data_IF_101024722823
#
_entry.id   IF_101024722823
#
_cell.length_a   1.000
_cell.length_b   1.000
_cell.length_c   1.000
_cell.angle_alpha   90.00
_cell.angle_beta   90.00
_cell.angle_gamma   90.00
#
_symmetry.space_group_name_H-M   'P 1'
#
loop_
_entity.id
_entity.type
_entity.pdbx_description
1 polymer ?
#
# COMPACT_ATOMS: atom_id res chain seq x y z
N UNK A 1 -1.70 24.15 -7.60
CA UNK A 1 -2.46 23.11 -7.33
C UNK A 1 -1.52 21.74 -8.62
N UNK A 2 -1.56 20.56 -8.25
CA UNK A 2 -1.48 20.04 -9.44
C UNK A 2 -2.41 18.85 -9.20
N UNK A 3 -3.27 18.18 -9.81
CA UNK A 3 -3.90 16.82 -10.00
C UNK A 3 -3.32 15.63 -10.10
N UNK A 4 -3.04 14.91 -9.69
CA UNK A 4 -2.61 13.46 -9.74
C UNK A 4 -3.54 12.63 -9.56
N UNK A 5 -3.88 11.59 -10.67
CA UNK A 5 -4.88 10.07 -10.41
C UNK A 5 -4.22 9.46 -10.10
N UNK A 6 -4.77 9.08 -9.40
CA UNK A 6 -4.55 7.81 -8.19
C UNK A 6 -5.72 6.51 -8.23
N UNK A 7 -5.82 5.26 -8.65
CA UNK A 7 -6.25 3.97 -8.80
C UNK A 7 -5.78 3.19 -7.61
N UNK A 8 -6.99 2.46 -6.77
CA UNK A 8 -6.99 1.81 -5.62
C UNK A 8 -7.22 0.57 -5.95
N UNK A 9 -6.63 -0.71 -5.97
CA UNK A 9 -7.30 -2.16 -6.21
C UNK A 9 -7.62 -3.22 -4.83
N UNK A 10 -8.55 -3.28 -4.60
CA UNK A 10 -9.20 -4.26 -3.78
C UNK A 10 -9.24 -5.58 -4.84
N UNK A 11 -8.33 -6.50 -4.37
CA UNK A 11 -8.25 -7.41 -5.27
C UNK A 11 -8.07 -9.04 -4.57
N UNK A 12 -8.16 -10.02 -4.77
CA UNK A 12 -7.79 -11.15 -4.36
C UNK A 12 -6.89 -11.49 -4.46
N UNK A 13 -5.67 -11.59 -3.22
CA UNK A 13 -4.65 -12.46 -3.05
C UNK A 13 -4.52 -14.28 -3.06
N UNK A 14 -4.21 -14.49 -3.59
CA UNK A 14 -3.94 -16.22 -3.76
C UNK A 14 -2.65 -16.21 -2.98
N UNK A 15 -1.90 -17.74 -2.85
CA UNK A 15 -0.91 -17.69 -1.92
C UNK A 15 0.11 -18.13 -2.99
N UNK A 16 -0.40 -17.76 -4.32
CA UNK A 16 0.53 -18.37 -5.63
C UNK A 16 1.06 -16.77 -6.44
N UNK A 17 2.05 -16.63 -6.44
CA UNK A 17 2.48 -15.55 -7.81
C UNK A 17 2.29 -15.93 -8.69
N UNK A 18 2.04 -16.74 -9.22
CA UNK A 18 2.00 -16.82 -10.72
C UNK A 18 -0.22 -17.00 -11.11
N UNK A 19 -0.70 -16.86 -10.28
CA UNK A 19 -2.36 -16.55 -9.67
C UNK A 19 -2.49 -14.69 -9.79
N UNK A 20 -1.60 -13.94 -9.14
CA UNK A 20 -1.60 -12.56 -8.84
C UNK A 20 -0.85 -11.84 -9.56
N UNK A 21 0.46 -12.78 -10.32
CA UNK A 21 1.21 -11.37 -11.18
C UNK A 21 0.07 -11.34 -12.20
N UNK A 22 -0.75 -12.12 -13.21
CA UNK A 22 -1.52 -11.76 -14.47
C UNK A 22 -2.61 -10.33 -13.95
N UNK A 23 -3.43 -10.89 -12.68
CA UNK A 23 -3.96 -9.79 -12.31
C UNK A 23 -2.83 -8.60 -11.94
N UNK A 24 -2.10 -8.64 -11.50
CA UNK A 24 -1.45 -7.27 -10.93
C UNK A 24 -0.83 -6.24 -12.35
N UNK A 25 -0.35 -7.80 -13.75
CA UNK A 25 -0.28 -6.73 -15.02
C UNK A 25 -1.34 -6.42 -15.76
N UNK A 26 -2.97 -6.97 -15.88
CA UNK A 26 -3.85 -6.46 -16.13
C UNK A 26 -3.94 -4.98 -15.54
N UNK A 27 -4.03 -4.25 -14.23
CA UNK A 27 -4.52 -3.08 -13.56
C UNK A 27 -3.54 -2.89 -13.91
N UNK A 28 -2.44 -2.80 -14.05
CA UNK A 28 -1.52 -1.56 -14.60
C UNK A 28 -1.33 -1.75 -16.02
N UNK A 29 -1.40 -2.49 -17.19
CA UNK A 29 -1.55 -2.19 -18.13
C UNK A 29 -3.15 -1.28 -18.74
N UNK A 30 -4.24 -1.34 -17.96
CA UNK A 30 -5.50 -1.08 -18.17
C UNK A 30 -5.75 0.74 -17.84
N UNK A 31 -4.64 1.05 -16.98
CA UNK A 31 -5.03 1.81 -15.83
C UNK A 31 -4.59 3.15 -16.61
N UNK A 32 -5.20 4.41 -16.67
CA UNK A 32 -5.13 5.52 -17.15
C UNK A 32 -4.43 6.56 -16.07
N UNK A 33 -4.12 5.90 -14.71
CA UNK A 33 -4.02 7.05 -13.33
C UNK A 33 -2.20 7.04 -13.54
N UNK A 34 -1.47 8.18 -12.66
CA UNK A 34 -0.41 8.21 -12.62
C UNK A 34 -0.14 7.49 -10.99
N UNK A 35 -0.70 7.18 -10.27
CA UNK A 35 -0.53 5.98 -9.54
C UNK A 35 -1.01 4.79 -9.48
N UNK A 36 -1.06 3.53 -9.45
CA UNK A 36 -1.68 2.37 -8.77
C UNK A 36 -1.31 1.87 -7.71
N UNK A 37 -1.78 1.53 -6.45
CA UNK A 37 -1.76 0.82 -5.25
C UNK A 37 -2.32 -0.34 -5.04
N UNK A 38 -1.48 -1.19 -4.77
CA UNK A 38 -1.91 -2.63 -4.30
C UNK A 38 -1.81 -2.94 -3.56
N UNK A 39 -2.67 -4.12 -2.76
CA UNK A 39 -2.70 -4.83 -1.47
C UNK A 39 -1.04 -4.89 -1.20
N UNK A 40 -1.23 -5.24 0.25
CA UNK A 40 -0.54 -5.74 1.24
C UNK A 40 -0.37 -7.26 0.87
N UNK A 41 0.93 -7.87 0.04
CA UNK A 41 1.51 -8.80 0.15
C UNK A 41 0.89 -9.61 -1.47
N UNK A 42 0.07 -8.79 -2.47
CA UNK A 42 -0.35 -8.93 -3.43
C UNK A 42 -0.05 -9.61 -4.92
N UNK A 43 1.61 -9.47 -4.78
CA UNK A 43 2.02 -10.31 -5.32
C UNK A 43 2.68 -12.00 -4.99
N UNK A 44 3.54 -12.05 -3.62
CA UNK A 44 3.58 -13.04 -3.50
C UNK A 44 2.51 -13.79 -2.49
N UNK A 45 1.54 -13.17 -2.31
CA UNK A 45 0.72 -14.11 -1.26
C UNK A 45 1.22 -13.53 0.43
N UNK A 46 0.14 -13.91 1.49
CA UNK A 46 0.54 -13.89 2.69
C UNK A 46 1.60 -14.82 3.02
N UNK A 47 2.84 -14.80 3.08
CA UNK A 47 3.60 -16.04 3.71
C UNK A 47 4.97 -15.99 3.56
N UNK A 48 6.02 -16.53 3.97
CA UNK A 48 7.03 -16.62 3.67
C UNK A 48 7.86 -17.59 2.79
N UNK A 49 6.89 -18.13 2.37
CA UNK A 49 7.64 -19.29 1.38
C UNK A 49 7.65 -19.29 -0.25
N UNK A 50 8.10 -17.88 -0.85
CA UNK A 50 8.30 -17.96 -2.35
C UNK A 50 9.75 -17.88 -2.68
N UNK A 51 9.68 -17.91 -4.10
CA UNK A 51 11.08 -18.14 -4.23
C UNK A 51 11.29 -17.38 -5.00
N UNK A 52 12.70 -16.54 -4.82
CA UNK A 52 13.21 -15.22 -4.76
C UNK A 52 13.32 -15.08 -6.22
N UNK A 53 13.78 -16.13 -6.85
CA UNK A 53 14.06 -16.33 -8.59
C UNK A 53 13.14 -15.52 -9.35
N UNK A 54 11.35 -16.48 -8.83
CA UNK A 54 10.65 -15.94 -9.10
C UNK A 54 9.76 -14.15 -8.84
N UNK A 55 9.76 -14.14 -7.74
CA UNK A 55 9.70 -12.55 -7.41
C UNK A 55 10.27 -11.29 -8.28
N UNK A 56 11.95 -12.02 -8.74
CA UNK A 56 12.54 -11.12 -9.21
C UNK A 56 12.30 -11.18 -11.12
N UNK A 57 12.08 -12.13 -11.67
CA UNK A 57 11.21 -12.60 -12.51
C UNK A 57 9.99 -11.54 -12.96
N UNK A 58 8.65 -11.67 -11.37
CA UNK A 58 7.81 -11.17 -11.99
C UNK A 58 8.04 -9.21 -11.88
N UNK A 59 8.85 -9.00 -11.09
CA UNK A 59 9.26 -7.65 -10.74
C UNK A 59 9.98 -6.99 -11.81
N UNK A 60 10.54 -7.64 -12.76
CA UNK A 60 10.87 -7.53 -14.67
C UNK A 60 9.65 -6.95 -15.16
N UNK A 61 8.66 -8.41 -15.01
CA UNK A 61 7.37 -7.76 -16.08
C UNK A 61 6.51 -6.72 -15.66
N UNK A 62 6.75 -6.64 -14.29
CA UNK A 62 6.02 -5.54 -13.49
C UNK A 62 6.33 -4.02 -13.84
N UNK A 63 7.57 -3.86 -13.96
CA UNK A 63 9.03 -2.88 -14.41
C UNK A 63 8.54 -2.12 -15.87
N UNK A 64 8.18 -3.25 -16.87
CA UNK A 64 7.64 -3.79 -17.85
C UNK A 64 6.32 -2.94 -18.22
N UNK A 65 5.31 -2.86 -17.89
CA UNK A 65 4.32 -3.11 -17.77
C UNK A 65 3.94 -1.66 -17.40
N UNK A 66 4.68 -0.91 -16.43
CA UNK A 66 4.74 0.19 -15.94
C UNK A 66 5.07 0.69 -16.83
N UNK A 67 6.24 0.77 -17.72
CA UNK A 67 6.84 1.58 -18.44
C UNK A 67 6.00 1.71 -19.85
N UNK A 68 5.29 0.64 -20.20
CA UNK A 68 4.07 0.14 -21.16
C UNK A 68 3.21 1.05 -21.48
N UNK A 69 1.93 1.00 -19.76
CA UNK A 69 1.01 1.99 -19.62
C UNK A 69 1.82 3.41 -18.82
N UNK A 70 3.20 3.57 -18.89
CA UNK A 70 3.20 5.27 -18.24
C UNK A 70 2.85 5.02 -16.68
N UNK A 71 2.15 4.29 -15.81
CA UNK A 71 2.03 4.50 -14.46
C UNK A 71 3.16 3.85 -13.86
N UNK A 72 2.70 4.43 -12.54
CA UNK A 72 4.00 3.91 -11.31
C UNK A 72 2.89 3.11 -10.31
N UNK A 73 3.77 2.25 -10.46
CA UNK A 73 2.92 1.36 -9.42
C UNK A 73 3.30 0.91 -8.22
N UNK A 74 2.62 0.79 -7.13
CA UNK A 74 2.64 0.39 -5.76
C UNK A 74 2.50 -0.90 -5.41
N UNK A 75 3.45 -1.76 -5.04
CA UNK A 75 3.24 -3.60 -5.12
C UNK A 75 3.76 -4.14 -4.00
N UNK A 76 2.65 -4.40 -3.28
CA UNK A 76 2.85 -5.49 -1.94
C UNK A 76 3.33 -6.80 -2.38
N UNK A 77 4.73 -6.91 -1.84
CA UNK A 77 5.18 -8.04 -2.12
C UNK A 77 6.36 -8.55 -0.78
N UNK A 78 6.70 -9.77 -0.56
CA UNK A 78 7.26 -10.34 0.10
C UNK A 78 9.00 -9.93 -0.45
N UNK A 79 9.89 -9.99 -0.13
CA UNK A 79 11.21 -9.99 -0.14
C UNK A 79 12.02 -10.22 0.55
N UNK A 80 13.34 -11.23 0.22
CA UNK A 80 14.49 -11.71 0.98
C UNK A 80 15.99 -10.76 0.56
N UNK A 81 16.37 -10.25 1.64
CA UNK A 81 17.51 -9.38 1.78
C UNK A 81 18.20 -10.33 2.37
N UNK A 82 19.38 -11.18 2.09
CA UNK A 82 20.94 -11.51 2.98
C UNK A 82 20.25 -12.61 3.80
N UNK A 83 19.26 -13.25 3.62
CA UNK A 83 18.59 -14.35 4.32
C UNK A 83 17.55 -13.73 4.62
N UNK A 84 17.13 -12.42 5.11
CA UNK A 84 16.17 -11.75 5.91
C UNK A 84 14.67 -11.78 4.81
N UNK A 85 13.33 -12.09 5.56
CA UNK A 85 12.33 -11.64 5.20
C UNK A 85 11.89 -10.39 5.18
N UNK A 86 11.02 -9.88 4.18
CA UNK A 86 10.07 -8.63 4.07
C UNK A 86 8.88 -8.53 3.89
N UNK A 87 8.28 -7.88 4.52
CA UNK A 87 6.65 -7.67 3.81
C UNK A 87 7.17 -6.19 3.56
N UNK A 88 7.03 -6.19 1.99
CA UNK A 88 7.55 -4.48 1.66
C UNK A 88 6.56 -3.73 0.52
N UNK A 89 6.00 -2.87 0.07
CA UNK A 89 5.81 -1.94 -0.79
C UNK A 89 6.60 -1.61 -1.50
N UNK A 90 6.73 -1.94 -3.24
CA UNK A 90 8.15 -1.35 -3.97
C UNK A 90 7.36 -0.73 -5.24
N UNK A 91 8.01 0.18 -5.17
CA UNK A 91 7.67 1.42 -6.04
C UNK A 91 8.09 1.04 -7.61
N UNK A 92 7.61 0.75 -8.82
CA UNK A 92 8.21 0.62 -9.88
C UNK A 92 7.43 2.68 -10.60
N UNK A 93 8.14 3.23 -10.91
CA UNK A 93 8.06 4.26 -12.01
C UNK A 93 7.68 3.77 -13.20
N UNK A 94 7.15 4.53 -13.81
CA UNK A 94 6.55 4.84 -15.09
C UNK A 94 7.68 4.65 -16.14
N UNK A 95 8.85 4.93 -15.71
CA UNK A 95 9.89 4.69 -16.69
C UNK A 95 10.46 2.83 -16.58
N UNK A 96 9.68 2.04 -15.79
CA UNK A 96 9.89 0.78 -15.49
C UNK A 96 11.51 0.77 -14.40
N UNK A 97 11.38 1.82 -13.74
CA UNK A 97 12.69 1.44 -12.45
C UNK A 97 12.08 1.45 -11.23
N UNK A 98 12.71 1.11 -10.55
CA UNK A 98 12.51 1.16 -9.33
C UNK A 98 13.16 2.44 -7.97
N UNK A 99 12.07 3.06 -7.80
CA UNK A 99 11.95 4.41 -7.42
C UNK A 99 12.29 4.42 -5.63
N UNK A 100 12.56 2.96 -5.28
CA UNK A 100 12.32 2.48 -3.48
C UNK A 100 11.80 1.79 -3.31
N UNK A 101 11.95 1.47 -1.58
CA UNK A 101 10.86 0.40 -0.81
C UNK A 101 10.78 0.57 0.12
N UNK A 102 9.29 0.41 0.66
CA UNK A 102 9.10 0.46 2.03
C UNK A 102 8.85 -0.94 2.63
N UNK A 103 9.71 -1.08 3.64
CA UNK A 103 9.36 -2.81 4.27
C UNK A 103 8.19 -2.46 5.50
N UNK A 104 7.18 -3.40 5.95
CA UNK A 104 7.03 -3.13 7.38
C UNK A 104 7.63 -3.10 8.47
N UNK A 105 7.18 -1.46 8.88
CA UNK A 105 7.62 -1.23 10.18
C UNK A 105 7.19 -2.18 11.35
N UNK A 106 5.94 -2.08 11.27
CA UNK A 106 5.53 -2.44 12.65
C UNK A 106 4.90 -3.83 12.30
N UNK A 107 5.43 -5.01 12.25
CA UNK A 107 4.78 -6.63 11.57
C UNK A 107 4.24 -7.12 12.90
N UNK A 108 2.50 -7.25 12.27
CA UNK A 108 1.88 -7.84 13.51
C UNK A 108 2.38 -9.41 14.18
N UNK A 109 1.96 -9.86 15.27
CA UNK A 109 2.39 -11.75 15.73
C UNK A 109 2.53 -12.22 14.89
N UNK A 110 1.35 -12.13 13.66
CA UNK A 110 1.67 -13.58 12.83
C UNK A 110 2.65 -13.22 11.55
N UNK A 111 2.94 -12.35 11.44
CA UNK A 111 3.92 -11.85 10.74
C UNK A 111 5.18 -11.63 10.96
N UNK A 112 5.57 -11.71 12.29
CA UNK A 112 6.89 -12.24 13.01
C UNK A 112 7.11 -13.59 12.99
N UNK A 113 6.33 -14.45 12.21
CA UNK A 113 6.17 -15.99 12.04
C UNK A 113 7.12 -16.06 11.15
N UNK A 114 7.08 -14.93 9.89
CA UNK A 114 7.73 -15.14 8.68
C UNK A 114 8.98 -14.12 8.34
N UNK A 115 8.94 -12.97 8.81
CA UNK A 115 9.46 -11.65 8.21
C UNK A 115 9.83 -10.79 9.38
N UNK A 116 10.88 -10.02 9.57
CA UNK A 116 11.40 -8.84 10.65
C UNK A 116 10.63 -7.67 9.55
N UNK A 117 10.89 -6.70 11.14
CA UNK A 117 10.55 -5.52 10.78
C UNK A 117 11.53 -4.53 9.95
N UNK A 118 11.03 -3.74 8.89
CA UNK A 118 11.83 -2.41 8.27
C UNK A 118 12.18 -1.44 9.82
N UNK A 119 13.06 -0.51 9.47
CA UNK A 119 13.73 0.32 10.03
C UNK A 119 13.99 1.72 9.52
N UNK A 120 13.49 1.80 8.38
CA UNK A 120 13.33 3.30 7.88
C UNK A 120 11.58 3.56 7.46
N UNK A 121 11.79 5.05 7.63
CA UNK A 121 10.33 6.00 6.78
C UNK A 121 10.91 6.89 6.67
N UNK A 122 10.70 6.30 5.14
CA UNK A 122 10.89 7.23 3.74
C UNK A 122 10.25 8.29 2.99
N UNK A 123 9.80 9.42 2.46
CA UNK A 123 9.65 10.28 1.74
C UNK A 123 10.09 9.85 0.60
N UNK A 124 9.51 10.05 -0.64
CA UNK A 124 9.70 9.48 -1.78
C UNK A 124 8.81 11.25 -2.68
N UNK A 125 9.80 11.14 -4.08
CA UNK A 125 9.06 12.29 -4.62
C UNK A 125 9.14 12.00 -6.05
N UNK A 126 7.88 11.75 -6.44
CA UNK A 126 7.69 11.57 -8.26
C UNK A 126 6.34 11.81 -8.87
N UNK A 127 6.58 12.51 -9.80
CA UNK A 127 5.23 12.90 -10.78
C UNK A 127 4.98 14.42 -9.73
N UNK A 128 6.03 15.28 -9.25
CA UNK A 128 5.36 16.70 -8.65
C UNK A 128 4.59 16.37 -7.51
N UNK A 129 4.25 15.21 -7.00
CA UNK A 129 4.16 14.97 -5.65
C UNK A 129 5.43 14.32 -4.38
N UNK A 130 5.11 14.46 -3.33
CA UNK A 130 5.44 13.78 -2.16
C UNK A 130 4.93 13.00 -1.24
N UNK A 131 5.58 11.28 -1.28
CA UNK A 131 4.48 10.51 -0.33
C UNK A 131 5.54 9.39 0.27
N UNK A 132 4.64 8.97 1.15
CA UNK A 132 5.51 8.06 2.11
C UNK A 132 4.36 6.92 1.77
N UNK A 133 4.95 5.38 2.34
CA UNK A 133 3.98 4.18 2.02
C UNK A 133 3.82 3.94 3.22
N UNK A 134 3.11 3.03 3.82
CA UNK A 134 2.70 2.50 4.79
C UNK A 134 2.28 1.20 4.66
N UNK A 135 2.25 -0.11 5.57
CA UNK A 135 1.64 -1.81 5.38
C UNK A 135 0.80 -1.52 6.47
N UNK A 136 -0.04 -1.91 5.90
CA UNK A 136 -1.60 -2.64 7.68
C UNK A 136 -1.13 -1.76 8.67
N UNK A 137 -0.77 -2.67 9.55
CA UNK A 137 -0.57 -1.94 10.97
C UNK A 137 0.47 -0.79 11.05
N UNK A 138 1.35 -0.53 10.36
CA UNK A 138 2.26 0.48 10.38
C UNK A 138 1.16 2.14 10.44
N UNK A 139 -0.19 1.72 9.94
CA UNK A 139 -0.89 2.80 10.11
C UNK A 139 -1.28 3.45 11.59
N UNK A 140 -1.75 2.57 12.04
CA UNK A 140 -2.82 2.04 13.26
C UNK A 140 -2.26 1.96 14.39
N UNK A 141 -0.90 2.04 14.41
CA UNK A 141 -0.04 1.60 15.29
C UNK A 141 -0.79 2.56 16.95
N UNK A 142 -0.62 1.87 18.44
CA UNK A 142 -1.04 2.90 19.15
C UNK A 142 0.32 2.85 20.02
N UNK A 143 0.33 3.76 20.74
CA UNK A 143 1.08 3.81 22.21
C UNK A 143 0.92 2.66 22.53
N UNK A 144 2.37 1.58 22.65
CA UNK A 144 2.49 0.20 23.29
C UNK A 144 2.77 -0.74 22.61
N UNK A 145 2.22 -0.32 21.13
CA UNK A 145 2.62 -1.35 19.98
C UNK A 145 3.38 -1.51 19.49
N UNK A 146 4.57 -1.16 20.19
CA UNK A 146 6.19 -1.63 19.41
C UNK A 146 6.86 -1.04 19.90
N UNK A 147 8.43 -0.79 19.71
CA UNK A 147 9.44 -0.09 20.05
C UNK A 147 9.41 2.18 19.87
N UNK A 148 8.82 2.17 19.03
CA UNK A 148 8.18 3.94 18.90
C UNK A 148 7.89 4.47 19.83
N UNK A 149 9.03 5.44 20.18
CA UNK A 149 8.30 6.73 21.53
C UNK A 149 7.56 7.27 20.61
N UNK A 150 7.17 7.84 19.31
CA UNK A 150 5.81 7.74 18.74
C UNK A 150 5.60 7.12 17.51
N UNK A 151 4.19 6.35 17.75
CA UNK A 151 3.98 5.23 16.90
C UNK A 151 2.83 5.87 15.63
N UNK A 152 2.83 7.15 15.66
CA UNK A 152 2.07 8.14 14.62
C UNK A 152 3.41 8.28 13.66
N UNK A 153 3.08 6.97 12.98
CA UNK A 153 4.18 6.86 11.58
C UNK A 153 3.80 8.01 10.10
N UNK A 154 2.07 7.99 10.26
CA UNK A 154 1.63 9.25 9.26
C UNK A 154 2.25 10.50 9.62
N UNK A 155 2.13 10.85 10.55
CA UNK A 155 2.03 12.23 11.01
C UNK A 155 3.73 12.49 11.25
N UNK A 156 4.47 11.50 11.00
CA UNK A 156 6.39 11.65 10.70
C UNK A 156 6.54 11.89 9.20
N UNK A 157 5.60 10.84 8.31
CA UNK A 157 5.85 11.54 7.35
C UNK A 157 5.70 12.66 6.83
N UNK A 158 4.41 13.13 7.33
CA UNK A 158 4.08 14.60 7.47
C UNK A 158 4.65 15.60 7.66
N UNK A 159 6.01 15.52 8.68
CA UNK A 159 6.62 16.51 9.26
C UNK A 159 7.44 15.97 8.09
N UNK A 160 8.10 15.05 7.53
CA UNK A 160 8.89 14.75 6.10
C UNK A 160 8.70 15.32 5.20
N UNK A 161 7.04 16.21 5.08
CA UNK A 161 6.74 16.50 4.03
C UNK A 161 6.16 15.87 3.41
N UNK A 162 5.71 14.62 3.18
CA UNK A 162 4.65 13.65 2.21
C UNK A 162 3.30 14.57 2.60
N UNK A 163 2.69 14.72 0.90
CA UNK A 163 1.35 15.13 0.60
C UNK A 163 0.74 14.00 0.78
N UNK A 164 0.75 12.63 0.32
CA UNK A 164 -0.15 11.62 0.02
C UNK A 164 0.86 10.33 1.07
N UNK A 165 0.19 9.76 1.56
CA UNK A 165 0.07 8.31 2.29
C UNK A 165 -0.59 7.57 1.00
N UNK A 166 0.39 6.09 0.67
CA UNK A 166 0.01 4.89 -0.03
C UNK A 166 0.06 4.30 1.05
N UNK A 167 -1.27 3.37 1.28
CA UNK A 167 -1.63 2.58 2.77
C UNK A 167 -2.02 0.96 2.07
N UNK A 168 -0.81 -0.28 1.72
CA UNK A 168 -1.35 -0.95 1.49
C UNK A 168 -1.67 -2.22 2.44
N UNK A 169 -2.84 -2.91 2.60
CA UNK A 169 -3.38 -3.99 3.81
C UNK A 169 -3.77 -5.11 3.17
N UNK A 170 -3.76 -6.18 3.72
CA UNK A 170 -4.47 -7.40 3.92
C UNK A 170 -4.90 -7.99 5.32
N UNK A 171 -6.04 -6.64 5.64
CA UNK A 171 -6.75 -7.26 7.43
C UNK A 171 -7.78 -8.28 7.28
N UNK A 172 -8.12 -8.77 6.14
CA UNK A 172 -9.19 -9.39 6.43
C UNK A 172 -10.84 -9.21 6.92
N UNK A 173 -11.72 -10.18 6.93
CA UNK A 173 -13.21 -10.04 7.45
C UNK A 173 -13.31 -9.65 8.70
N UNK A 174 -12.69 -9.56 9.82
CA UNK A 174 -13.34 -9.40 10.98
C UNK A 174 -14.12 -8.73 11.58
N UNK A 175 -15.22 -8.18 11.56
CA UNK A 175 -16.23 -6.53 11.68
C UNK A 175 -15.83 -6.13 12.88
N UNK A 176 -15.60 -6.78 13.96
CA UNK A 176 -14.99 -6.06 15.61
C UNK A 176 -14.04 -5.01 15.00
N UNK A 177 -13.05 -5.51 14.20
CA UNK A 177 -11.96 -4.17 13.75
C UNK A 177 -12.49 -3.30 12.42
N UNK A 178 -13.43 -3.40 11.97
CA UNK A 178 -14.20 -2.10 11.00
C UNK A 178 -13.87 -0.52 11.38
N UNK A 179 -14.67 -0.39 12.87
CA UNK A 179 -14.52 1.00 13.69
C UNK A 179 -13.13 1.38 13.85
N UNK A 180 -12.33 0.32 14.34
CA UNK A 180 -10.87 0.52 14.18
C UNK A 180 -9.86 1.20 13.06
N UNK A 181 -9.86 0.75 12.21
CA UNK A 181 -9.56 0.79 11.01
C UNK A 181 -10.06 2.37 10.23
N UNK A 182 -11.46 2.10 10.81
CA UNK A 182 -12.25 3.26 9.49
C UNK A 182 -11.53 4.81 10.42
N UNK A 183 -11.95 4.66 12.40
CA UNK A 183 -11.27 5.62 12.88
C UNK A 183 -9.60 6.02 12.48
N UNK A 184 -9.29 4.83 12.30
CA UNK A 184 -7.72 5.20 12.23
C UNK A 184 -6.89 6.20 10.95
N UNK A 185 -7.83 5.72 9.86
CA UNK A 185 -7.76 6.22 8.76
C UNK A 185 -8.12 7.58 8.79
N UNK A 186 -9.18 7.79 9.50
CA UNK A 186 -9.83 8.94 9.30
C UNK A 186 -9.09 10.10 10.38
N UNK A 187 -8.64 9.48 11.20
CA UNK A 187 -7.76 10.28 11.98
C UNK A 187 -6.24 10.17 11.56
N UNK A 188 -5.74 9.38 11.55
CA UNK A 188 -4.14 9.68 10.54
C UNK A 188 -4.61 10.74 9.45
N UNK A 189 -5.09 10.63 8.68
CA UNK A 189 -5.47 12.10 7.53
C UNK A 189 -5.66 13.25 8.42
N UNK A 190 -6.60 13.34 8.58
CA UNK A 190 -6.69 14.72 9.91
C UNK A 190 -5.63 15.19 10.50
N UNK A 191 -4.59 14.52 11.57
CA UNK A 191 -3.79 15.02 12.58
C UNK A 191 -2.21 15.03 11.76
N UNK A 192 -2.40 14.53 10.40
CA UNK A 192 -0.82 14.28 9.65
C UNK A 192 -1.45 15.67 8.04
N UNK A 193 -2.99 16.13 8.11
CA UNK A 193 -3.20 16.73 6.77
C UNK A 193 -2.38 16.47 5.69
N UNK A 194 -2.78 14.77 5.55
CA UNK A 194 -2.29 14.37 4.14
C UNK A 194 -3.29 13.79 3.39
N UNK A 195 -3.74 13.27 2.05
CA UNK A 195 -3.87 12.61 2.00
C UNK A 195 -3.77 10.49 2.39
N UNK A 196 -4.70 10.10 2.44
CA UNK A 196 -4.42 8.52 2.41
C UNK A 196 -5.11 7.65 1.37
N UNK A 197 -4.38 7.34 0.84
CA UNK A 197 -4.95 6.61 -0.34
C UNK A 197 -4.54 4.87 -0.09
N UNK A 198 -5.80 4.20 0.37
CA UNK A 198 -5.26 2.38 0.72
C UNK A 198 -6.40 1.82 -0.24
N UNK A 199 -5.31 0.37 0.12
CA UNK A 199 -6.06 -0.87 -1.14
C UNK A 199 -5.63 -1.89 -0.27
N UNK A 200 -6.89 -2.78 0.21
CA UNK A 200 -7.01 -3.62 0.80
C UNK A 200 -7.13 -5.06 0.10
N UNK A 201 -6.50 -6.25 0.57
CA UNK A 201 -7.01 -7.58 -0.12
C UNK A 201 -8.37 -7.99 0.19
N UNK A 202 -9.33 -8.62 -0.72
CA UNK A 202 -10.20 -9.10 -0.71
C UNK A 202 -10.15 -10.78 0.16
N UNK A 203 -11.21 -10.42 1.05
CA UNK A 203 -11.38 -11.60 2.15
C UNK A 203 -12.35 -12.67 1.56
N UNK A 204 -12.33 -13.67 1.78
CA UNK A 204 -13.18 -14.86 1.35
C UNK A 204 -14.32 -14.92 2.13
N UNK A 205 -14.24 -14.95 3.08
CA UNK A 205 -15.39 -15.38 4.42
C UNK A 205 -16.06 -14.12 4.81
N UNK A 206 -15.95 -12.78 3.87
CA UNK A 206 -16.99 -11.60 3.91
C UNK A 206 -16.50 -10.48 3.38
N UNK A 207 -16.98 -9.49 4.04
CA UNK A 207 -16.79 -7.60 4.12
C UNK A 207 -15.63 -7.62 4.82
N UNK A 208 -14.50 -6.87 3.89
CA UNK A 208 -13.48 -6.67 4.37
C UNK A 208 -13.23 -5.55 5.51
N UNK A 209 -12.31 -5.93 6.44
CA UNK A 209 -12.94 -4.89 7.68
C UNK A 209 -12.02 -3.45 7.90
N UNK A 210 -11.18 -3.22 6.76
CA UNK A 210 -10.28 -1.93 6.16
C UNK A 210 -10.83 -1.70 4.59
N UNK A 211 -11.26 -0.41 4.55
CA UNK A 211 -11.62 -0.24 3.43
C UNK A 211 -10.96 0.07 2.34
N UNK A 212 -10.70 -0.09 1.07
CA UNK A 212 -10.44 0.44 0.12
C UNK A 212 -10.87 1.89 -0.74
N UNK A 213 -10.31 2.64 -0.70
CA UNK A 213 -10.67 4.36 -0.89
C UNK A 213 -9.51 5.41 -0.68
N UNK A 214 -10.18 6.56 -0.30
CA UNK A 214 -9.30 8.12 -0.07
C UNK A 214 -9.64 8.68 0.76
N UNK A 215 -9.15 9.02 1.37
CA UNK A 215 -9.55 10.00 2.86
C UNK A 215 -8.82 11.52 2.60
N UNK A 216 -9.41 12.33 2.51
CA UNK A 216 -8.32 13.77 2.58
C UNK A 216 -8.14 14.60 3.59
N UNK A 217 -7.06 15.30 3.71
CA UNK A 217 -6.49 15.96 4.76
C UNK A 217 -7.39 15.96 6.22
N UNK A 218 -9.11 16.62 5.71
CA UNK A 218 -9.52 16.86 6.24
C UNK A 218 -10.13 15.60 7.27
N UNK A 219 -9.73 14.56 6.70
CA UNK A 219 -10.57 13.09 7.34
C UNK A 219 -11.94 13.23 6.89
N UNK A 220 -12.12 13.25 5.98
CA UNK A 220 -13.13 13.13 4.60
C UNK A 220 -12.73 11.61 3.73
N UNK A 221 -13.84 10.95 4.09
CA UNK A 221 -13.81 9.81 2.98
C UNK A 221 -14.00 10.83 1.10
N UNK A 222 -13.46 10.85 0.34
CA UNK A 222 -13.34 11.01 -0.83
C UNK A 222 -14.18 9.90 -1.79
N UNK A 223 -13.46 8.77 -1.91
CA UNK A 223 -14.10 7.79 -2.23
C UNK A 223 -13.97 6.44 -1.24
N UNK A 224 -14.97 5.34 -1.72
CA UNK A 224 -14.50 4.23 -1.13
C UNK A 224 -15.44 3.00 -2.02
N UNK A 225 -14.60 1.89 -1.66
CA UNK A 225 -15.09 1.00 -2.42
C UNK A 225 -16.30 -0.08 -1.53
N UNK A 226 -17.16 -0.34 -2.24
CA UNK A 226 -17.76 -1.50 -1.43
C UNK A 226 -16.75 -2.74 -1.13
N UNK A 227 -16.79 -3.23 -0.29
CA UNK A 227 -16.65 -4.42 1.15
C UNK A 227 -16.23 -5.68 0.57
N UNK A 228 -17.20 -6.06 -0.61
CA UNK A 228 -17.42 -7.39 -0.99
C UNK A 228 -16.83 -7.69 -2.23
N UNK A 229 -15.70 -8.30 -2.64
CA UNK A 229 -15.55 -8.91 -3.71
C UNK A 229 -14.53 -7.81 -4.35
N UNK A 230 -13.98 -8.15 -5.72
CA UNK A 230 -12.74 -7.08 -5.89
C UNK A 230 -13.18 -6.09 -6.52
N UNK A 231 -12.50 -4.98 -6.63
CA UNK A 231 -12.83 -3.52 -6.54
C UNK A 231 -12.37 -2.66 -7.14
N UNK A 232 -12.01 -1.49 -7.67
CA UNK A 232 -11.21 -0.76 -7.87
C UNK A 232 -11.94 1.06 -7.62
N UNK A 233 -10.91 1.82 -7.06
CA UNK A 233 -11.48 3.33 -7.33
C UNK A 233 -10.30 4.25 -7.96
N UNK A 234 -11.01 4.75 -8.83
CA UNK A 234 -9.99 6.03 -9.38
C UNK A 234 -10.23 7.29 -8.97
N UNK A 235 -9.28 7.93 -8.38
CA UNK A 235 -9.88 9.69 -8.06
C UNK A 235 -8.27 10.36 -8.11
N UNK A 236 -9.05 12.01 -8.35
CA UNK A 236 -7.97 12.74 -8.99
C UNK A 236 -7.77 13.48 -7.37
N UNK A 237 -6.68 13.41 -7.09
CA UNK A 237 -6.03 14.57 -5.64
C UNK A 237 -5.62 15.80 -6.20
N UNK A 238 -6.54 16.81 -5.27
CA UNK A 238 -5.96 17.69 -6.02
C UNK A 238 -4.60 18.28 -4.51
N UNK A 239 -3.27 18.75 -5.23
CA UNK A 239 -2.40 18.86 -4.51
C UNK A 239 -1.57 20.21 -4.45
N UNK A 240 -1.47 20.58 -3.28
CA UNK A 240 -0.65 21.83 -3.19
C UNK A 240 0.79 22.07 -3.66
N UNK A 241 1.22 22.59 -4.42
CA UNK A 241 2.88 22.84 -4.71
C UNK A 241 3.11 23.55 -4.41
N UNK A 242 3.97 23.43 -3.00
CA UNK A 242 4.84 24.32 -2.38
C UNK A 242 6.14 24.84 -3.25
#
# INVERSE_FOLDING_TARGET
MATVRVTGVQMLVSAKLEENLPRILTHILSSDADFVLFPEMSLTGYHGQFSDKAVRAAWRQIAAACRQAYVTALIGTGCRDEGVTYIQTRIFSDEGKVLGTHEKIIPTSGDREFCSPGSELRVFSHRGIRFGCLICNDLWVTPGCGPYPDPRLTYQLGKKGAQVIFHSVNSGSSAIHTPFHESNLVLRALESKIYICTANAVASDGPVNCPTGVVSPEGKWLVQCPRLGEQTYTYDLEIDLD
#
